data_IF_230316826056
#
_entry.id   IF_230316826056
#
_cell.length_a   1.000
_cell.length_b   1.000
_cell.length_c   1.000
_cell.angle_alpha   90.00
_cell.angle_beta   90.00
_cell.angle_gamma   90.00
#
_symmetry.space_group_name_H-M   'P 1'
#
loop_
_entity.id
_entity.type
_entity.pdbx_description
1 polymer ?
#
# COMPACT_ATOMS: atom_id res chain seq x y z
N UNK A 1 -12.13 -20.39 -2.12
CA UNK A 1 -12.21 -19.16 -2.09
C UNK A 1 -11.19 -18.55 -1.03
N UNK A 2 -9.42 -18.13 -1.45
CA UNK A 2 -8.81 -17.74 -0.40
C UNK A 2 -9.74 -16.40 0.09
N UNK A 3 -9.24 -15.86 1.59
CA UNK A 3 -9.65 -14.90 2.34
C UNK A 3 -8.64 -14.29 2.25
N UNK A 4 -8.99 -12.45 2.21
CA UNK A 4 -7.85 -11.70 1.74
C UNK A 4 -7.65 -10.93 3.68
N UNK A 5 -6.53 -11.16 3.74
CA UNK A 5 -6.04 -10.75 4.84
C UNK A 5 -5.04 -8.93 4.98
N UNK A 6 -5.38 -8.55 6.13
CA UNK A 6 -5.38 -7.03 5.78
C UNK A 6 -3.74 -7.28 7.01
N UNK A 7 -2.77 -6.53 6.05
CA UNK A 7 -1.25 -6.60 6.39
C UNK A 7 -1.26 -5.08 6.71
N UNK A 8 -0.67 -4.32 8.21
CA UNK A 8 -0.66 -3.03 8.57
C UNK A 8 1.03 -2.99 9.18
N UNK A 9 1.57 -1.33 8.63
CA UNK A 9 2.57 -1.05 8.82
C UNK A 9 2.62 -0.88 10.36
N UNK A 10 1.13 -0.69 10.94
CA UNK A 10 0.63 0.35 12.08
C UNK A 10 0.80 1.63 11.72
N UNK A 11 0.63 2.60 12.42
CA UNK A 11 0.49 3.96 12.61
C UNK A 11 2.29 4.40 12.80
N UNK A 12 2.95 4.96 11.56
CA UNK A 12 4.38 5.43 11.65
C UNK A 12 3.77 7.13 11.88
N UNK A 13 5.04 7.67 12.41
CA UNK A 13 5.13 9.08 12.88
C UNK A 13 5.86 9.39 11.43
N UNK A 14 5.89 10.34 11.02
CA UNK A 14 6.57 10.77 9.44
C UNK A 14 6.91 11.78 10.24
N UNK A 15 8.18 11.26 9.20
CA UNK A 15 9.70 12.07 9.17
C UNK A 15 10.55 12.84 7.80
N UNK A 16 11.17 12.66 7.41
CA UNK A 16 11.92 14.10 6.26
C UNK A 16 11.29 12.64 5.35
N UNK A 17 10.29 11.96 5.01
CA UNK A 17 9.64 11.39 4.25
C UNK A 17 8.65 12.09 3.27
N UNK A 18 8.83 12.59 2.17
CA UNK A 18 7.36 12.49 1.23
C UNK A 18 6.21 12.04 0.95
N UNK A 19 6.63 10.90 0.63
CA UNK A 19 5.92 9.25 0.17
C UNK A 19 5.76 8.27 1.30
N UNK A 20 4.81 7.58 1.23
CA UNK A 20 4.85 6.56 2.39
C UNK A 20 4.44 5.53 0.90
N UNK A 21 5.27 4.46 0.63
CA UNK A 21 5.47 3.76 -0.85
C UNK A 21 5.49 2.02 0.16
N UNK A 22 4.85 1.35 -0.73
CA UNK A 22 4.49 -0.06 -0.86
C UNK A 22 4.98 -0.49 -1.93
N UNK A 23 6.15 -1.67 -1.86
CA UNK A 23 6.86 -2.29 -2.92
C UNK A 23 6.16 -3.43 -2.73
N UNK A 24 5.49 -4.09 -3.80
CA UNK A 24 4.62 -5.35 -3.61
C UNK A 24 5.08 -6.13 -4.98
N UNK A 25 5.94 -7.43 -4.49
CA UNK A 25 6.15 -8.46 -5.79
C UNK A 25 5.74 -9.51 -5.36
N UNK A 26 5.23 -10.13 -6.72
CA UNK A 26 4.37 -11.20 -7.02
C UNK A 26 5.84 -12.11 -7.40
N UNK A 27 6.36 -13.16 -6.32
CA UNK A 27 7.29 -13.77 -6.56
C UNK A 27 6.98 -15.25 -7.58
N UNK A 28 5.55 -15.27 -7.54
CA UNK A 28 5.38 -16.72 -7.51
C UNK A 28 5.35 -16.56 -9.65
N UNK A 29 4.67 -17.64 -10.19
CA UNK A 29 5.21 -17.70 -11.80
C UNK A 29 4.09 -18.30 -12.67
N UNK A 30 3.06 -18.46 -11.57
CA UNK A 30 1.37 -18.86 -12.05
C UNK A 30 0.02 -18.10 -11.93
N UNK A 31 -0.01 -17.41 -10.54
CA UNK A 31 -1.01 -16.76 -10.03
C UNK A 31 -1.05 -15.20 -9.96
N UNK A 32 -1.96 -14.47 -11.04
CA UNK A 32 -1.84 -13.37 -10.10
C UNK A 32 -2.98 -13.29 -9.13
N UNK A 33 -2.51 -12.10 -8.34
CA UNK A 33 -3.15 -11.73 -7.19
C UNK A 33 -3.79 -10.45 -7.00
N UNK A 34 -4.54 -10.05 -6.86
CA UNK A 34 -5.79 -9.13 -6.53
C UNK A 34 -5.14 -8.44 -4.95
N UNK A 35 -4.79 -7.46 -5.10
CA UNK A 35 -4.18 -6.47 -4.07
C UNK A 35 -4.95 -5.07 -4.18
N UNK A 36 -5.25 -5.00 -3.07
CA UNK A 36 -5.47 -3.18 -2.56
C UNK A 36 -4.38 -2.85 -1.49
N UNK A 37 -3.78 -1.50 -2.09
CA UNK A 37 -3.35 -0.82 -1.00
C UNK A 37 -4.27 0.20 -0.55
N UNK A 38 -4.39 0.73 0.90
CA UNK A 38 -4.76 1.94 0.97
C UNK A 38 -3.42 2.73 2.36
N UNK A 39 -3.64 3.97 2.07
CA UNK A 39 -2.71 4.83 2.83
C UNK A 39 -3.73 5.61 3.32
N UNK A 40 -3.40 5.91 5.03
CA UNK A 40 -4.02 6.21 5.65
C UNK A 40 -3.59 7.69 6.92
N UNK A 41 -3.88 9.01 6.77
CA UNK A 41 -3.39 9.88 7.44
C UNK A 41 -4.39 10.06 8.73
N UNK A 42 -3.37 9.44 9.88
CA UNK A 42 -3.60 9.64 11.02
C UNK A 42 -3.29 11.04 12.27
N UNK A 43 -3.29 11.82 11.39
CA UNK A 43 -2.81 13.06 12.00
C UNK A 43 -4.51 13.78 13.10
N UNK A 44 -5.20 13.45 12.24
CA UNK A 44 -6.46 14.34 13.36
C UNK A 44 -6.54 13.28 14.80
N UNK A 45 -6.14 12.14 14.94
CA UNK A 45 -6.21 11.06 16.48
C UNK A 45 -7.48 10.26 16.24
N UNK A 46 -8.62 11.18 15.42
CA UNK A 46 -9.84 10.48 15.10
C UNK A 46 -10.91 10.83 13.50
N UNK A 47 -11.15 9.87 13.23
CA UNK A 47 -11.50 9.93 11.48
C UNK A 47 -10.54 10.20 10.64
N UNK A 48 -9.67 8.65 10.19
CA UNK A 48 -8.21 8.79 9.81
C UNK A 48 -8.92 9.13 8.29
N UNK A 49 -8.08 9.65 7.19
CA UNK A 49 -8.41 10.34 6.09
C UNK A 49 -7.54 9.06 4.93
N UNK A 50 -8.44 8.86 3.97
CA UNK A 50 -7.89 8.21 2.82
C UNK A 50 -7.10 8.76 2.12
N UNK A 51 -6.02 8.52 1.85
CA UNK A 51 -5.04 9.42 0.74
C UNK A 51 -4.89 8.53 -0.17
N UNK A 52 -5.16 9.15 -1.38
CA UNK A 52 -5.22 8.49 -3.08
C UNK A 52 -3.77 7.62 -3.04
N UNK A 53 -3.66 6.79 -3.90
CA UNK A 53 -2.82 5.34 -3.93
C UNK A 53 -2.16 6.31 -5.63
N UNK A 54 -0.96 5.98 -5.71
CA UNK A 54 -0.42 6.35 -7.23
C UNK A 54 0.60 5.05 -7.64
N UNK A 55 0.91 5.21 -9.05
CA UNK A 55 1.35 3.89 -9.42
C UNK A 55 2.28 4.93 -10.36
N UNK A 56 3.62 4.10 -11.32
CA UNK A 56 4.07 4.78 -11.77
C UNK A 56 4.41 5.83 -12.51
N UNK A 57 3.97 6.60 -13.41
CA UNK A 57 4.08 7.73 -13.77
C UNK A 57 3.06 9.08 -12.92
N UNK A 58 2.54 8.76 -11.53
CA UNK A 58 1.55 9.39 -10.44
C UNK A 58 0.37 9.36 -11.08
N UNK A 59 -0.23 7.70 -11.64
CA UNK A 59 -1.53 7.65 -11.95
C UNK A 59 -2.02 6.97 -10.79
N UNK A 60 -3.33 7.48 -10.15
CA UNK A 60 -4.35 6.92 -9.30
C UNK A 60 -4.41 5.68 -9.55
N UNK A 61 -4.42 4.69 -8.73
CA UNK A 61 -4.51 3.08 -8.72
C UNK A 61 -6.20 2.63 -8.63
N UNK A 62 -6.74 1.87 -9.71
CA UNK A 62 -7.95 1.65 -9.16
C UNK A 62 -7.49 0.18 -8.64
N UNK A 63 -8.09 -0.06 -7.30
CA UNK A 63 -8.67 -1.22 -6.53
C UNK A 63 -9.65 -2.31 -6.76
N UNK A 64 -9.46 -3.54 -6.80
CA UNK A 64 -8.20 -4.11 -6.13
C UNK A 64 -7.29 -3.92 -8.10
N UNK A 65 -6.11 -4.07 -7.45
CA UNK A 65 -5.10 -4.06 -8.83
C UNK A 65 -4.33 -5.37 -9.03
N UNK A 66 -4.73 -6.14 -9.71
CA UNK A 66 -4.09 -7.36 -10.79
C UNK A 66 -2.74 -7.26 -10.57
N UNK A 67 -2.11 -7.69 -9.89
CA UNK A 67 -0.58 -8.21 -9.63
C UNK A 67 -0.19 -9.41 -10.40
N UNK A 68 0.51 -9.45 -11.57
CA UNK A 68 0.44 -10.84 -12.43
C UNK A 68 2.05 -11.37 -12.04
N UNK A 69 2.29 -12.74 -12.31
CA UNK A 69 3.46 -13.35 -11.90
C UNK A 69 4.58 -12.79 -12.14
N UNK A 70 5.62 -12.87 -11.62
CA UNK A 70 6.94 -12.26 -11.69
C UNK A 70 7.00 -10.60 -11.65
N UNK A 71 5.60 -9.94 -11.50
CA UNK A 71 5.62 -8.34 -11.28
C UNK A 71 6.04 -7.91 -10.16
N UNK A 72 6.58 -6.86 -10.21
CA UNK A 72 6.73 -5.56 -9.39
C UNK A 72 5.88 -4.60 -9.16
N UNK A 73 4.85 -4.30 -8.20
CA UNK A 73 4.17 -2.99 -8.42
C UNK A 73 4.86 -2.16 -6.94
N UNK A 74 5.28 -0.73 -7.34
CA UNK A 74 5.56 0.12 -6.48
C UNK A 74 4.45 1.65 -6.71
N UNK A 75 3.58 1.26 -5.29
CA UNK A 75 2.31 1.66 -4.99
C UNK A 75 2.60 2.66 -3.86
N UNK A 76 2.49 4.26 -4.31
CA UNK A 76 2.83 5.39 -3.49
C UNK A 76 1.73 6.41 -3.15
N UNK A 77 1.65 6.79 -1.71
CA UNK A 77 0.67 8.29 -1.34
C UNK A 77 1.65 9.79 -1.07
N UNK A 78 1.16 10.35 -1.29
CA UNK A 78 1.91 11.55 -1.24
C UNK A 78 1.34 11.96 0.40
N UNK A 79 2.64 11.74 1.34
CA UNK A 79 2.76 12.50 2.44
C UNK A 79 3.32 13.81 3.08
N UNK A 80 3.98 14.65 1.89
CA UNK A 80 4.48 15.60 2.08
C UNK A 80 4.18 16.82 2.60
N UNK A 81 2.68 16.87 2.77
CA UNK A 81 1.79 18.10 3.36
C UNK A 81 2.38 17.93 4.94
N UNK A 82 2.17 19.58 5.65
CA UNK A 82 2.91 19.16 6.63
C UNK A 82 1.95 19.49 7.77
N UNK A 83 0.89 19.05 7.61
CA UNK A 83 -0.55 18.65 8.37
C UNK A 83 -0.04 17.17 8.53
N UNK A 84 0.24 16.69 8.18
CA UNK A 84 0.25 14.64 8.00
C UNK A 84 1.69 14.97 8.97
N UNK A 85 0.96 14.49 9.90
CA UNK A 85 2.19 13.43 10.89
C UNK A 85 2.48 12.47 11.08
N UNK A 86 0.99 11.51 11.02
CA UNK A 86 1.14 10.08 11.56
C UNK A 86 0.42 9.52 9.97
N UNK A 87 0.85 8.53 9.67
CA UNK A 87 0.10 7.79 8.84
C UNK A 87 0.45 6.39 8.52
N UNK A 88 -0.41 5.23 8.11
CA UNK A 88 -0.98 4.00 7.67
C UNK A 88 -0.71 3.08 6.60
N UNK A 89 0.35 2.36 5.98
CA UNK A 89 -0.04 1.55 4.91
C UNK A 89 -0.63 0.00 5.36
N UNK A 90 -1.97 -0.02 4.54
CA UNK A 90 -2.75 -1.50 4.94
C UNK A 90 -2.47 -1.91 3.01
N UNK A 91 -1.98 -3.39 3.09
CA UNK A 91 -2.56 -4.50 1.85
C UNK A 91 -2.82 -5.15 2.27
N UNK A 92 -4.31 -5.25 1.31
CA UNK A 92 -5.10 -6.20 1.54
C UNK A 92 -5.16 -7.26 0.63
N UNK A 93 -4.99 -8.82 0.85
CA UNK A 93 -4.49 -9.47 -0.56
C UNK A 93 -4.73 -10.60 0.35
N UNK A 94 -5.08 -11.92 -0.39
CA UNK A 94 -5.09 -13.28 -0.34
C UNK A 94 -3.82 -13.59 0.39
N UNK A 95 -3.85 -14.18 1.38
CA UNK A 95 -2.57 -14.66 2.33
C UNK A 95 -1.50 -15.54 1.06
N UNK A 96 -0.29 -15.39 0.58
CA UNK A 96 -0.20 -15.84 -0.11
C UNK A 96 1.89 -15.84 0.07
N UNK A 97 2.20 -17.31 0.32
CA UNK A 97 4.05 -16.95 0.14
C UNK A 97 4.69 -16.53 -1.04
N UNK A 98 3.51 -16.08 -1.88
CA UNK A 98 4.64 -15.29 -3.53
C UNK A 98 4.25 -14.34 -3.40
N UNK A 99 3.43 -13.49 -2.08
CA UNK A 99 3.45 -12.35 -2.27
C UNK A 99 5.03 -11.70 -1.30
N UNK A 100 5.33 -10.83 -1.68
CA UNK A 100 6.23 -10.36 -0.66
C UNK A 100 6.08 -8.74 -0.58
N UNK A 101 6.41 -8.57 0.19
CA UNK A 101 5.96 -6.67 0.68
C UNK A 101 6.83 -5.95 1.49
N UNK A 102 7.47 -4.97 1.21
CA UNK A 102 8.43 -4.11 2.20
C UNK A 102 7.51 -2.62 1.69
N UNK A 103 7.47 -1.77 2.97
CA UNK A 103 7.24 -0.26 3.49
C UNK A 103 7.88 0.24 3.99
N UNK A 104 8.09 1.43 3.64
CA UNK A 104 8.43 3.02 4.00
C UNK A 104 7.52 3.94 4.05
#
# INVERSE_FOLDING_TARGET
MYRNEVFSTGVLAKNTANYAVANIANIGTRETYEITVEVWDWSSYSNPAKLPVLIGQNEQVAFPYKLEPNHLAVMYANIAAANIKFYEIRVIYPRSKDIVIKWY
#
